data_IF_532222743405
#
_entry.id   IF_532222743405
#
_cell.length_a   1.000
_cell.length_b   1.000
_cell.length_c   1.000
_cell.angle_alpha   90.00
_cell.angle_beta   90.00
_cell.angle_gamma   90.00
#
_symmetry.space_group_name_H-M   'P 1'
#
loop_
_entity.id
_entity.type
_entity.pdbx_description
1 polymer ?
#
# COMPACT_ATOMS: atom_id res chain seq x y z
N UNK A 1 -7.76 -0.45 -21.68
CA UNK A 1 -7.83 0.48 -20.72
C UNK A 1 -8.23 2.05 -20.76
N UNK A 2 -7.38 2.86 -21.56
CA UNK A 2 -7.92 4.05 -22.07
C UNK A 2 -9.17 4.40 -22.00
N UNK A 3 -10.41 3.91 -22.86
CA UNK A 3 -11.44 3.49 -23.07
C UNK A 3 -12.42 3.66 -21.89
N UNK A 4 -12.08 2.77 -21.16
CA UNK A 4 -12.36 2.41 -19.82
C UNK A 4 -12.25 4.21 -18.68
N UNK A 5 -11.40 4.36 -18.58
CA UNK A 5 -10.84 5.42 -18.02
C UNK A 5 -11.99 6.57 -18.26
N UNK A 6 -11.82 6.83 -19.58
CA UNK A 6 -12.54 7.80 -20.69
C UNK A 6 -14.03 7.68 -20.34
N UNK A 7 -14.63 6.69 -20.22
CA UNK A 7 -16.03 6.06 -19.76
C UNK A 7 -16.71 6.62 -18.86
N UNK A 8 -15.55 6.93 -17.81
CA UNK A 8 -15.79 6.93 -16.13
C UNK A 8 -15.06 8.51 -15.79
N UNK A 9 -14.99 8.84 -16.64
CA UNK A 9 -14.39 10.78 -16.44
C UNK A 9 -12.96 10.81 -15.63
N UNK A 10 -12.31 9.69 -15.55
CA UNK A 10 -11.34 9.56 -14.56
C UNK A 10 -9.85 10.34 -15.67
N UNK A 11 -10.22 10.44 -16.56
CA UNK A 11 -9.17 11.04 -17.79
C UNK A 11 -9.79 12.04 -18.20
N UNK A 12 -9.06 13.64 -18.29
CA UNK A 12 -9.30 14.85 -18.98
C UNK A 12 -9.02 14.81 -20.44
N UNK A 13 -10.26 14.96 -21.14
CA UNK A 13 -9.71 14.96 -22.45
C UNK A 13 -9.93 16.47 -22.89
N UNK A 14 -9.25 17.16 -22.40
CA UNK A 14 -9.26 18.65 -22.84
C UNK A 14 -7.75 19.07 -22.79
N UNK A 15 -6.65 18.11 -22.22
CA UNK A 15 -5.38 18.03 -22.53
C UNK A 15 -4.81 17.00 -23.53
N UNK A 16 -3.37 17.21 -23.78
CA UNK A 16 -2.83 16.47 -25.03
C UNK A 16 -2.23 15.69 -23.97
N UNK A 17 -2.06 15.66 -22.88
CA UNK A 17 -1.33 14.56 -21.67
C UNK A 17 -2.71 13.82 -21.54
N UNK A 18 -2.32 12.62 -20.34
CA UNK A 18 -2.79 11.40 -19.85
C UNK A 18 -3.07 12.27 -18.17
N UNK A 19 -4.31 12.80 -17.91
CA UNK A 19 -4.21 13.51 -16.73
C UNK A 19 -5.76 12.75 -15.86
N UNK A 20 -5.39 12.34 -14.87
CA UNK A 20 -5.81 11.64 -13.98
C UNK A 20 -7.25 12.93 -13.43
N UNK A 21 -8.35 12.45 -13.13
CA UNK A 21 -8.81 13.41 -12.86
C UNK A 21 -9.98 12.26 -11.74
N UNK A 22 -10.58 13.09 -10.71
CA UNK A 22 -11.62 12.03 -9.63
C UNK A 22 -11.14 10.88 -8.99
N UNK A 23 -9.68 11.18 -8.48
CA UNK A 23 -9.04 10.28 -8.59
C UNK A 23 -9.45 9.24 -6.91
N UNK A 24 -10.15 10.35 -6.01
CA UNK A 24 -10.52 9.36 -5.20
C UNK A 24 -11.32 8.14 -5.81
N UNK A 25 -12.74 8.53 -6.70
CA UNK A 25 -13.30 7.33 -7.15
C UNK A 25 -12.83 6.60 -7.82
N UNK A 26 -11.74 6.70 -8.65
CA UNK A 26 -10.77 5.73 -9.10
C UNK A 26 -10.14 4.98 -8.10
N UNK A 27 -9.46 5.12 -7.31
CA UNK A 27 -9.23 4.66 -5.92
C UNK A 27 -10.05 3.53 -5.38
N UNK A 28 -11.26 3.85 -5.24
CA UNK A 28 -12.09 3.28 -4.42
C UNK A 28 -13.35 2.19 -5.17
N UNK A 29 -12.92 2.41 -6.34
CA UNK A 29 -13.79 1.62 -7.67
C UNK A 29 -12.21 0.06 -7.63
N UNK A 30 -11.21 0.93 -7.90
CA UNK A 30 -10.08 -0.30 -8.22
C UNK A 30 -9.98 -0.63 -6.77
N UNK A 31 -10.21 -0.85 -6.01
CA UNK A 31 -10.20 -1.52 -4.58
C UNK A 31 -10.94 -2.31 -4.60
N UNK A 32 -12.34 -2.03 -4.76
CA UNK A 32 -13.02 -3.56 -5.32
C UNK A 32 -13.26 -4.15 -6.26
N UNK A 33 -12.44 -4.04 -7.39
CA UNK A 33 -12.03 -5.13 -8.20
C UNK A 33 -10.69 -6.03 -7.51
N UNK A 34 -9.78 -5.19 -6.73
CA UNK A 34 -8.32 -6.01 -6.17
C UNK A 34 -8.72 -7.05 -5.63
N UNK A 35 -9.50 -6.35 -4.51
CA UNK A 35 -10.17 -7.71 -3.18
C UNK A 35 -10.58 -8.73 -3.83
N UNK A 36 -11.01 -8.78 -5.15
CA UNK A 36 -11.30 -10.33 -5.21
C UNK A 36 -10.41 -10.90 -5.55
N UNK A 37 -9.10 -10.29 -6.20
CA UNK A 37 -7.74 -11.42 -6.38
C UNK A 37 -7.50 -11.79 -4.86
N UNK A 38 -7.28 -12.92 -4.30
CA UNK A 38 -7.06 -13.27 -2.98
C UNK A 38 -5.28 -13.17 -2.78
N UNK A 39 -4.65 -12.32 -2.88
CA UNK A 39 -3.78 -12.40 -1.90
C UNK A 39 -3.61 -12.97 -0.73
N UNK A 40 -2.93 -14.02 -0.41
CA UNK A 40 -2.39 -14.94 0.73
C UNK A 40 -1.71 -14.21 1.96
N UNK A 41 -2.91 -14.34 3.24
CA UNK A 41 -2.60 -13.08 4.61
C UNK A 41 -2.18 -14.32 5.50
N UNK A 42 -1.04 -14.35 5.84
CA UNK A 42 -0.85 -15.14 6.87
C UNK A 42 -0.44 -14.65 7.83
N UNK A 43 -0.79 -15.27 9.33
CA UNK A 43 -1.01 -14.43 10.52
C UNK A 43 0.21 -15.00 11.51
N UNK A 44 1.29 -14.45 12.31
CA UNK A 44 2.34 -14.55 13.15
C UNK A 44 2.11 -14.16 14.49
N UNK A 45 2.98 -14.53 15.28
CA UNK A 45 3.03 -13.52 16.54
C UNK A 45 4.86 -13.65 16.65
N UNK A 46 5.15 -12.70 17.17
CA UNK A 46 6.52 -12.52 17.57
C UNK A 46 6.34 -11.92 18.72
N UNK A 47 7.81 -11.98 20.18
CA UNK A 47 7.92 -11.23 20.73
C UNK A 47 8.16 -9.85 21.10
N UNK A 48 8.33 -9.60 19.86
CA UNK A 48 9.35 -7.90 19.48
C UNK A 48 7.67 -7.16 19.68
N UNK A 49 8.09 -6.07 19.74
CA UNK A 49 7.23 -4.64 19.34
C UNK A 49 6.96 -4.51 17.78
N UNK A 50 5.58 -4.01 17.88
CA UNK A 50 5.53 -3.84 15.68
C UNK A 50 6.61 -2.92 15.44
N UNK A 51 7.08 -1.90 15.71
CA UNK A 51 8.21 -1.22 15.65
C UNK A 51 9.72 -1.41 15.01
N UNK A 52 9.61 -2.82 16.08
CA UNK A 52 10.69 -3.86 16.33
C UNK A 52 11.04 -4.77 14.86
N UNK A 53 9.86 -5.22 14.61
CA UNK A 53 9.43 -6.07 13.52
C UNK A 53 9.81 -5.52 12.57
N UNK A 54 8.93 -4.47 12.10
CA UNK A 54 9.04 -3.62 10.88
C UNK A 54 10.61 -3.26 10.89
N UNK A 55 11.41 -2.96 11.93
CA UNK A 55 12.99 -2.42 11.69
C UNK A 55 13.76 -3.48 10.97
N UNK A 56 13.62 -4.78 12.02
CA UNK A 56 14.27 -5.77 11.43
C UNK A 56 13.41 -6.23 10.15
N UNK A 57 12.24 -6.97 9.53
CA UNK A 57 11.88 -6.57 8.12
C UNK A 57 12.69 -5.92 7.50
N UNK A 58 12.95 -4.67 7.49
CA UNK A 58 13.93 -3.85 7.05
C UNK A 58 14.78 -3.90 6.50
N UNK A 59 15.67 -4.64 7.66
CA UNK A 59 17.43 -4.63 8.06
C UNK A 59 17.19 -6.07 7.19
N UNK A 60 16.12 -7.20 7.36
CA UNK A 60 16.52 -8.52 6.61
C UNK A 60 16.38 -8.37 4.90
N UNK A 61 15.32 -7.30 4.32
CA UNK A 61 15.21 -7.11 2.98
C UNK A 61 16.21 -6.07 1.89
N UNK A 62 17.52 -5.93 3.35
CA UNK A 62 18.68 -4.67 2.21
C UNK A 62 19.46 -6.25 2.15
N UNK A 63 19.66 -7.41 2.68
CA UNK A 63 20.35 -8.49 2.34
C UNK A 63 19.85 -9.76 1.66
N UNK A 64 18.43 -9.16 1.02
CA UNK A 64 17.74 -10.26 0.69
C UNK A 64 16.64 -10.40 -0.87
N UNK A 65 17.56 -8.92 -1.53
CA UNK A 65 17.09 -8.65 -2.74
C UNK A 65 15.49 -7.49 -2.38
N UNK A 66 15.42 -7.01 -1.42
CA UNK A 66 14.20 -6.27 -1.15
C UNK A 66 13.22 -7.29 -1.00
N UNK A 67 12.92 -8.58 -1.05
CA UNK A 67 12.57 -9.61 -0.60
C UNK A 67 11.19 -9.30 0.50
N UNK A 68 11.51 -8.64 1.23
CA UNK A 68 10.17 -8.04 2.38
C UNK A 68 10.12 -6.67 2.09
N UNK A 69 8.69 -6.06 1.97
CA UNK A 69 8.89 -4.66 2.10
C UNK A 69 7.01 -4.41 2.99
N UNK A 70 7.31 -3.05 3.65
CA UNK A 70 5.96 -2.73 4.59
C UNK A 70 4.88 -2.58 3.48
N UNK A 71 3.78 -3.05 4.29
CA UNK A 71 2.35 -2.91 3.17
C UNK A 71 1.39 -2.38 4.68
N UNK A 72 0.02 -2.15 4.04
CA UNK A 72 -1.05 -1.82 4.53
C UNK A 72 -0.72 -0.36 5.79
N UNK A 73 -1.21 -0.83 7.00
CA UNK A 73 -0.83 0.23 7.91
C UNK A 73 0.31 0.56 8.13
N UNK A 74 1.13 -0.31 7.84
CA UNK A 74 3.10 -0.19 8.36
C UNK A 74 3.30 1.11 7.27
N UNK A 75 2.91 0.71 6.02
CA UNK A 75 3.55 1.75 5.09
C UNK A 75 2.71 2.77 5.42
N UNK A 76 1.31 2.65 5.28
CA UNK A 76 0.52 3.99 5.86
C UNK A 76 1.19 5.18 6.85
N UNK A 77 1.58 4.18 8.09
CA UNK A 77 2.58 5.06 9.02
C UNK A 77 3.70 5.79 8.24
N UNK A 78 4.29 5.61 7.49
CA UNK A 78 5.39 6.61 6.58
C UNK A 78 4.92 7.10 5.76
N UNK A 79 3.72 6.82 5.10
CA UNK A 79 2.68 8.17 4.31
C UNK A 79 2.33 9.37 5.19
N UNK A 80 1.46 8.57 6.16
CA UNK A 80 0.58 9.75 6.40
C UNK A 80 0.40 9.34 8.11
N UNK A 81 1.31 9.29 9.15
CA UNK A 81 0.56 8.56 10.64
C UNK A 81 -0.60 9.66 11.16
N UNK A 82 -1.43 8.90 10.46
CA UNK A 82 -2.52 9.24 10.83
C UNK A 82 -3.36 8.32 11.68
N UNK A 83 -3.37 6.94 12.22
CA UNK A 83 -4.05 6.07 12.38
C UNK A 83 -2.96 4.95 13.17
N UNK A 84 -3.65 4.95 14.82
CA UNK A 84 -2.77 3.66 15.74
C UNK A 84 -2.83 2.30 14.80
N UNK A 85 -2.15 1.88 15.13
CA UNK A 85 -1.83 -0.11 14.37
C UNK A 85 -1.09 -1.19 15.56
N UNK A 86 -1.56 -2.32 15.59
CA UNK A 86 -1.17 -3.50 16.28
C UNK A 86 -0.50 -4.08 15.32
N UNK A 87 -0.23 -4.55 14.55
CA UNK A 87 0.11 -5.38 13.08
C UNK A 87 0.77 -4.79 13.00
N UNK A 88 2.31 -5.57 12.67
CA UNK A 88 3.20 -5.43 11.47
C UNK A 88 2.42 -6.26 10.48
N UNK A 89 2.45 -5.04 9.07
CA UNK A 89 1.76 -5.88 7.80
C UNK A 89 2.98 -5.69 6.56
N UNK A 90 3.70 -6.52 6.18
CA UNK A 90 4.21 -6.95 5.41
C UNK A 90 4.53 -7.92 4.16
N UNK A 91 4.66 -7.40 3.09
CA UNK A 91 4.79 -8.23 1.87
C UNK A 91 6.16 -8.71 1.57
N UNK A 92 5.85 -10.08 1.77
CA UNK A 92 7.38 -11.22 1.71
C UNK A 92 6.82 -11.77 0.29
N UNK A 93 8.05 -11.82 -0.99
CA UNK A 93 7.69 -12.85 -1.96
C UNK A 93 8.20 -14.48 -1.59
N UNK A 94 7.18 -15.22 -2.82
CA UNK A 94 6.89 -16.58 -2.04
C UNK A 94 8.00 -17.24 -2.16
N UNK A 95 9.37 -17.13 -2.57
CA UNK A 95 10.45 -17.51 -1.88
C UNK A 95 11.29 -17.54 -0.91
N UNK A 96 11.09 -15.93 -0.60
CA UNK A 96 11.69 -15.70 1.02
C UNK A 96 10.72 -15.90 1.63
N UNK A 97 9.64 -16.62 1.54
CA UNK A 97 8.13 -16.39 3.50
C UNK A 97 8.95 -17.19 4.39
N UNK A 98 9.70 -18.40 3.76
CA UNK A 98 9.84 -19.72 4.82
C UNK A 98 11.60 -19.07 5.51
N UNK A 99 12.30 -18.22 4.78
CA UNK A 99 13.26 -17.74 5.33
C UNK A 99 12.88 -16.49 6.38
N UNK A 100 12.33 -15.83 5.73
CA UNK A 100 11.78 -14.68 6.85
C UNK A 100 11.63 -14.94 8.17
N UNK A 101 10.11 -15.85 7.58
CA UNK A 101 9.75 -16.70 8.77
C UNK A 101 10.90 -17.02 10.07
N UNK A 102 11.31 -17.84 9.36
CA UNK A 102 13.01 -18.30 10.33
C UNK A 102 13.56 -17.46 10.94
N UNK A 103 14.27 -16.49 9.80
CA UNK A 103 15.35 -15.63 10.62
C UNK A 103 14.43 -14.41 11.40
N UNK A 104 13.28 -13.91 11.67
CA UNK A 104 12.40 -13.06 12.14
C UNK A 104 11.97 -14.03 13.43
N UNK A 105 12.42 -15.62 13.34
CA UNK A 105 11.24 -15.85 14.88
C UNK A 105 10.29 -16.08 14.82
N UNK A 106 9.04 -16.02 13.90
CA UNK A 106 7.66 -15.57 13.52
C UNK A 106 7.14 -16.90 14.30
N UNK A 107 6.16 -17.48 15.07
CA UNK A 107 5.53 -18.41 15.46
C UNK A 107 4.40 -18.06 14.68
N UNK A 108 3.71 -19.78 13.98
CA UNK A 108 2.84 -19.17 13.09
C UNK A 108 1.23 -19.30 14.09
N UNK A 109 0.31 -18.55 13.51
CA UNK A 109 -0.94 -18.65 14.75
C UNK A 109 -1.74 -18.07 13.82
N UNK A 110 -3.53 -18.86 14.17
CA UNK A 110 -4.41 -18.79 13.45
C UNK A 110 -5.20 -17.33 13.71
N UNK A 111 -5.14 -16.68 15.17
CA UNK A 111 -5.45 -15.89 15.60
C UNK A 111 -4.59 -14.72 16.23
N UNK A 112 -5.16 -13.40 17.08
CA UNK A 112 -4.05 -12.96 17.76
C UNK A 112 -2.41 -12.72 17.64
N UNK A 113 -2.51 -12.59 16.27
CA UNK A 113 -1.05 -12.08 15.59
C UNK A 113 -0.83 -10.86 15.78
N UNK A 114 0.29 -10.38 15.82
CA UNK A 114 0.91 -8.90 15.87
C UNK A 114 1.38 -8.63 14.27
N UNK A 115 2.11 -9.82 13.92
CA UNK A 115 2.55 -10.11 12.29
C UNK A 115 1.28 -10.42 11.15
N UNK A 116 1.35 -9.79 10.09
CA UNK A 116 0.75 -9.90 9.25
C UNK A 116 1.45 -10.30 7.45
N UNK A 117 1.85 -11.46 7.28
CA UNK A 117 2.23 -11.37 6.03
C UNK A 117 1.69 -11.68 4.78
N UNK A 118 1.52 -10.72 4.08
CA UNK A 118 1.02 -10.95 2.96
C UNK A 118 1.87 -11.46 1.31
N UNK A 119 1.56 -12.69 0.77
CA UNK A 119 1.55 -13.51 0.08
C UNK A 119 1.11 -12.76 -1.35
N UNK A 120 2.12 -11.63 -1.91
CA UNK A 120 1.54 -11.28 -3.36
C UNK A 120 1.21 -12.15 -4.46
N UNK A 121 0.31 -12.19 -5.09
CA UNK A 121 -0.16 -12.97 -6.30
C UNK A 121 0.24 -12.70 -7.25
N UNK A 122 1.04 -11.45 -7.55
CA UNK A 122 2.25 -11.23 -8.91
C UNK A 122 3.53 -10.07 -8.33
N UNK A 123 4.18 -9.83 -8.65
CA UNK A 123 5.36 -8.78 -8.75
C UNK A 123 5.51 -7.35 -7.93
N UNK A 124 3.67 -6.88 -8.63
CA UNK A 124 3.42 -5.38 -8.60
C UNK A 124 3.62 -4.82 -7.37
N UNK A 125 3.21 -5.32 -5.77
CA UNK A 125 3.45 -4.57 -5.16
C UNK A 125 5.00 -4.35 -4.41
N UNK A 126 5.63 -5.33 -4.97
CA UNK A 126 7.74 -5.38 -4.71
C UNK A 126 8.29 -4.36 -5.76
N UNK A 127 7.47 -4.85 -6.82
CA UNK A 127 8.35 -4.03 -8.00
C UNK A 127 7.90 -2.20 -8.33
N UNK A 128 7.32 -2.21 -7.57
CA UNK A 128 6.80 -0.50 -7.52
C UNK A 128 6.99 0.17 -5.96
N UNK A 129 7.32 -0.97 -4.78
CA UNK A 129 7.82 -0.63 -3.79
C UNK A 129 8.88 0.91 -3.84
N UNK A 130 8.48 1.58 -2.93
CA UNK A 130 9.40 2.91 -2.76
C UNK A 130 10.23 3.27 -1.17
N UNK A 131 11.41 3.55 -1.48
CA UNK A 131 12.58 4.15 0.08
C UNK A 131 11.57 5.19 0.90
N UNK A 132 11.17 5.01 1.70
CA UNK A 132 10.52 6.09 2.91
C UNK A 132 11.01 6.42 3.86
N UNK A 133 11.55 7.24 4.53
CA UNK A 133 12.80 6.97 6.04
C UNK A 133 13.52 5.34 6.08
N UNK A 134 14.24 5.56 4.96
CA UNK A 134 15.22 4.11 4.72
C UNK A 134 14.60 2.83 4.44
N UNK A 135 13.12 2.77 4.36
CA UNK A 135 12.53 1.59 4.52
C UNK A 135 12.04 1.30 3.17
N UNK A 136 11.65 0.02 3.12
CA UNK A 136 11.11 0.22 1.34
C UNK A 136 9.58 -0.23 2.10
N UNK A 137 8.47 0.34 1.54
CA UNK A 137 7.16 0.12 1.70
C UNK A 137 6.48 0.11 0.26
N UNK A 138 5.52 -0.43 0.04
CA UNK A 138 4.61 -0.55 -1.15
C UNK A 138 4.29 1.25 -1.80
N UNK A 139 3.90 1.22 -2.75
CA UNK A 139 3.60 2.71 -3.67
C UNK A 139 2.62 3.27 -2.84
N UNK A 140 1.96 4.37 -2.81
CA UNK A 140 0.99 4.74 -2.00
C UNK A 140 -0.33 4.76 -3.11
N UNK A 141 -0.39 4.01 -3.98
CA UNK A 141 -1.49 3.77 -4.63
C UNK A 141 -1.44 2.30 -4.10
N UNK A 142 -0.72 1.55 -4.04
CA UNK A 142 -0.74 -0.02 -3.60
C UNK A 142 -1.21 -0.18 -2.08
N UNK A 143 -0.56 1.13 -1.53
CA UNK A 143 -1.35 1.29 0.04
C UNK A 143 -2.40 1.17 0.53
N UNK A 144 -2.82 3.01 -0.56
CA UNK A 144 -4.58 3.06 -0.44
C UNK A 144 -5.42 1.65 -0.62
N UNK A 145 -5.39 1.33 -1.96
CA UNK A 145 -6.02 -0.15 -2.12
C UNK A 145 -5.98 -1.30 -0.93
N UNK A 146 -5.15 -1.30 -0.44
CA UNK A 146 -4.84 -2.37 0.74
C UNK A 146 -5.74 -1.56 1.89
N UNK A 147 -5.36 -0.59 2.17
CA UNK A 147 -6.09 -0.02 3.15
C UNK A 147 -7.82 0.44 3.23
N UNK A 148 -8.15 0.36 1.53
CA UNK A 148 -9.42 0.82 1.47
C UNK A 148 -10.48 -0.97 1.61
N UNK A 149 -9.54 -1.90 1.48
CA UNK A 149 -10.14 -3.13 1.81
C UNK A 149 -10.56 -3.75 3.24
N UNK A 150 -9.91 -2.62 4.50
CA UNK A 150 -9.85 -3.01 5.73
C UNK A 150 -11.21 -1.99 6.08
N UNK A 151 -11.97 -2.19 6.26
CA UNK A 151 -13.00 -1.66 7.25
C UNK A 151 -13.09 -0.67 8.20
N UNK A 152 -13.67 0.55 7.88
CA UNK A 152 -12.92 1.41 9.04
C UNK A 152 -11.99 2.29 8.68
N UNK A 153 -11.38 1.74 10.05
CA UNK A 153 -9.87 2.88 10.36
C UNK A 153 -9.03 2.52 8.58
N UNK A 154 -9.00 1.70 7.87
CA UNK A 154 -8.15 1.81 6.67
C UNK A 154 -8.78 2.98 5.20
N UNK A 155 -10.00 3.32 5.49
CA UNK A 155 -10.74 4.52 4.68
C UNK A 155 -9.69 5.60 5.64
N UNK A 156 -10.01 5.71 6.61
CA UNK A 156 -9.32 7.31 7.27
C UNK A 156 -8.02 7.60 6.99
N UNK A 157 -6.82 5.97 7.04
CA UNK A 157 -5.37 6.12 6.92
C UNK A 157 -5.35 6.29 4.84
N UNK A 158 -6.96 5.67 4.24
CA UNK A 158 -6.52 5.82 3.03
C UNK A 158 -6.26 7.07 2.59
N UNK A 159 -7.75 8.22 3.32
CA UNK A 159 -8.02 9.31 2.87
C UNK A 159 -7.00 10.27 3.43
N UNK A 160 -6.30 10.11 4.21
CA UNK A 160 -4.78 10.40 4.47
C UNK A 160 -3.52 10.98 3.43
N UNK A 161 -3.46 9.76 2.81
CA UNK A 161 -2.96 9.79 2.10
C UNK A 161 -2.93 9.81 0.66
N UNK A 162 -4.72 9.38 0.33
CA UNK A 162 -4.96 10.06 -0.92
C UNK A 162 -5.09 11.92 -0.67
N UNK A 163 -5.03 12.64 0.22
CA UNK A 163 -4.81 14.20 0.46
C UNK A 163 -3.31 14.52 -0.08
N UNK A 164 -2.75 13.47 0.42
CA UNK A 164 -1.08 14.21 0.67
C UNK A 164 -0.61 13.72 -0.96
N UNK A 165 -0.69 12.75 -0.93
CA UNK A 165 0.15 11.73 -2.38
C UNK A 165 -0.07 12.44 -3.78
N UNK A 166 -1.79 12.48 -3.51
CA UNK A 166 -2.97 12.90 -4.78
C UNK A 166 -4.12 13.81 -4.32
N UNK A 167 -3.24 15.26 -4.33
CA UNK A 167 -4.13 16.25 -3.89
C UNK A 167 -5.02 16.58 -5.09
N UNK A 168 -6.32 17.16 -4.75
CA UNK A 168 -7.26 17.35 -5.73
C UNK A 168 -6.82 19.44 -6.11
N UNK A 169 -7.02 19.13 -7.53
CA UNK A 169 -6.17 20.43 -7.78
C UNK A 169 -7.56 21.25 -7.55
N UNK A 170 -7.12 22.50 -7.09
CA UNK A 170 -8.01 23.80 -6.95
C UNK A 170 -8.96 23.91 -8.39
N UNK A 171 -9.83 24.86 -8.48
CA UNK A 171 -10.81 25.52 -9.36
C UNK A 171 -10.00 26.57 -10.32
N UNK A 172 -8.93 27.35 -9.48
CA UNK A 172 -8.07 28.10 -9.92
C UNK A 172 -6.48 27.93 -10.87
N UNK A 173 -6.02 26.52 -10.53
CA UNK A 173 -5.08 25.50 -10.94
C UNK A 173 -5.61 25.22 -12.61
N UNK A 174 -7.04 24.78 -12.54
CA UNK A 174 -7.85 24.35 -13.71
C UNK A 174 -8.04 25.33 -14.94
N UNK A 175 -8.14 26.63 -14.07
CA UNK A 175 -8.78 27.74 -14.87
C UNK A 175 -6.82 28.58 -15.44
N UNK A 176 -5.91 28.24 -14.95
CA UNK A 176 -4.88 29.03 -15.39
C UNK A 176 -4.29 28.06 -16.83
N UNK A 177 -4.57 26.74 -16.64
CA UNK A 177 -4.16 26.31 -17.82
C UNK A 177 -4.91 25.97 -19.08
N UNK A 178 -6.44 26.11 -19.13
CA UNK A 178 -7.32 26.48 -19.88
C UNK A 178 -6.76 27.79 -20.62
N UNK A 179 -6.27 28.90 -20.63
CA UNK A 179 -5.38 30.32 -20.73
C UNK A 179 -4.30 30.36 -21.51
N UNK A 180 -3.53 29.21 -21.66
CA UNK A 180 -2.46 29.42 -22.26
C UNK A 180 -2.52 28.35 -23.82
#
# INVERSE_FOLDING_TARGET
MKSFLLARDWIDKSTTEFRLQNIRELFYTWAKDYHQKEARKLQFYSLDTVPEIEQSAAEWSKTHDNGAILGGFSAAARYAPTVRYQKAEIYVEPQFVQEFVKDLELQPVNTGGNVVITIPHDETPCMYAKPVHDTLVTSPAQTVIDLLGDAGRGEEAAEAILRREYPERTEDERRTEKGN
#
